data_IF_254407050337
#
_entry.id   IF_254407050337
#
_cell.length_a   1.000
_cell.length_b   1.000
_cell.length_c   1.000
_cell.angle_alpha   90.00
_cell.angle_beta   90.00
_cell.angle_gamma   90.00
#
_symmetry.space_group_name_H-M   'P 1'
#
loop_
_entity.id
_entity.type
_entity.pdbx_description
1 polymer ?
#
# COMPACT_ATOMS: atom_id res chain seq x y z
N UNK A 1 2.75 -21.67 10.98
CA UNK A 1 2.25 -19.79 10.73
C UNK A 1 2.16 -18.85 10.09
N UNK A 2 1.31 -18.41 9.59
CA UNK A 2 2.17 -17.07 8.37
C UNK A 2 2.84 -16.32 8.84
N UNK A 3 3.85 -16.20 8.01
CA UNK A 3 5.01 -14.98 8.13
C UNK A 3 4.73 -13.77 8.59
N UNK A 4 4.93 -13.05 9.60
CA UNK A 4 4.76 -11.63 9.62
C UNK A 4 5.99 -11.08 10.03
N UNK A 5 6.25 -9.89 9.54
CA UNK A 5 7.29 -9.03 9.45
C UNK A 5 7.01 -7.87 10.41
N UNK A 6 7.80 -7.04 11.20
CA UNK A 6 7.76 -5.96 12.09
C UNK A 6 8.13 -4.91 11.14
N UNK A 7 7.58 -3.81 10.70
CA UNK A 7 7.86 -2.32 10.26
C UNK A 7 6.95 -1.29 11.25
N UNK A 8 7.93 -0.39 11.72
CA UNK A 8 7.59 0.85 12.79
C UNK A 8 6.88 -0.08 14.22
N UNK A 9 5.72 0.44 14.31
CA UNK A 9 5.12 -0.14 15.90
C UNK A 9 4.14 -1.36 15.53
N UNK A 10 3.63 -1.77 14.17
CA UNK A 10 3.20 -2.81 13.76
C UNK A 10 3.76 -4.07 13.70
N UNK A 11 3.01 -5.42 13.35
CA UNK A 11 3.40 -6.37 12.78
C UNK A 11 2.47 -6.99 11.28
N UNK A 12 2.80 -6.89 9.96
CA UNK A 12 2.42 -7.26 8.86
C UNK A 12 2.42 -8.93 8.50
N UNK A 13 1.47 -9.19 7.96
CA UNK A 13 1.33 -10.62 7.50
C UNK A 13 1.92 -10.26 6.60
N UNK A 14 3.03 -11.22 5.88
CA UNK A 14 3.57 -11.42 4.67
C UNK A 14 2.38 -12.08 3.50
N UNK A 15 1.97 -11.65 2.74
CA UNK A 15 0.79 -12.05 1.74
C UNK A 15 1.15 -11.90 0.52
N UNK A 16 0.96 -13.25 -0.32
CA UNK A 16 0.68 -12.92 -1.48
C UNK A 16 -0.77 -12.78 -2.19
N UNK A 17 -0.81 -12.10 -2.87
CA UNK A 17 -1.76 -11.49 -4.15
C UNK A 17 -3.12 -12.96 -4.00
N UNK A 18 -3.15 -13.92 -4.23
CA UNK A 18 -3.62 -14.84 -4.26
C UNK A 18 -4.55 -14.94 -3.11
N UNK A 19 -3.72 -15.30 -1.40
CA UNK A 19 -4.03 -15.02 -0.43
C UNK A 19 -5.09 -14.01 0.17
N UNK A 20 -5.53 -12.68 -0.75
CA UNK A 20 -6.27 -11.56 -0.18
C UNK A 20 -7.38 -12.04 -1.08
N UNK A 21 -7.81 -12.86 -1.63
CA UNK A 21 -9.19 -13.50 -2.25
C UNK A 21 -10.35 -13.95 -1.63
N UNK A 22 -9.42 -15.01 -0.76
CA UNK A 22 -10.68 -15.26 0.14
C UNK A 22 -10.57 -14.53 1.54
N UNK A 23 -10.64 -13.09 1.58
CA UNK A 23 -11.14 -12.41 2.46
C UNK A 23 -10.65 -12.87 4.07
N UNK A 24 -9.50 -13.74 4.13
CA UNK A 24 -9.09 -14.08 5.29
C UNK A 24 -8.27 -13.20 6.13
N UNK A 25 -7.42 -11.83 5.44
CA UNK A 25 -6.94 -11.23 5.76
C UNK A 25 -7.80 -9.46 6.07
N UNK A 26 -8.99 -9.49 5.66
CA UNK A 26 -9.67 -8.70 5.84
C UNK A 26 -9.67 -7.98 7.31
N UNK A 27 -9.23 -6.14 7.05
CA UNK A 27 -8.90 -5.62 8.21
C UNK A 27 -7.80 -5.80 8.94
N UNK A 28 -7.00 -6.78 8.84
CA UNK A 28 -5.15 -6.63 9.05
C UNK A 28 -4.44 -5.99 8.40
N UNK A 29 -3.24 -5.99 8.84
CA UNK A 29 -1.90 -5.21 8.66
C UNK A 29 -1.10 -6.28 7.62
N UNK A 30 -1.21 -5.93 6.60
CA UNK A 30 -0.35 -6.88 5.45
C UNK A 30 0.91 -6.23 4.62
N UNK A 31 1.60 -6.76 4.01
CA UNK A 31 2.58 -6.53 3.36
C UNK A 31 2.65 -7.64 1.95
N UNK A 32 3.13 -6.79 1.06
CA UNK A 32 2.80 -7.61 -0.26
C UNK A 32 4.07 -7.10 -1.02
N UNK A 33 4.60 -7.45 -2.04
CA UNK A 33 5.17 -7.03 -3.30
C UNK A 33 4.40 -6.93 -4.59
N UNK A 34 4.69 -6.32 -5.64
CA UNK A 34 3.98 -6.15 -6.78
C UNK A 34 4.70 -5.20 -8.02
N UNK A 35 4.09 -5.26 -8.85
CA UNK A 35 4.61 -4.31 -9.99
C UNK A 35 3.57 -3.47 -10.24
N UNK A 36 3.47 -2.04 -10.37
CA UNK A 36 2.62 -0.77 -10.60
C UNK A 36 2.08 -1.05 -11.98
N UNK A 37 0.90 -1.31 -11.49
CA UNK A 37 0.12 -1.75 -13.06
C UNK A 37 -0.31 -0.43 -13.88
N UNK A 38 -1.07 0.66 -13.17
CA UNK A 38 -1.25 1.62 -14.14
C UNK A 38 -0.94 3.01 -13.73
N UNK A 39 -1.24 4.32 -14.25
CA UNK A 39 -0.99 5.51 -13.89
C UNK A 39 -1.15 5.94 -12.62
N UNK A 40 0.23 6.14 -11.26
CA UNK A 40 -0.20 6.64 -10.55
C UNK A 40 -1.20 7.89 -10.43
N UNK A 41 -2.42 8.20 -9.90
CA UNK A 41 -2.87 9.49 -9.79
C UNK A 41 -2.77 10.11 -8.21
N UNK A 42 -2.52 11.27 -8.50
CA UNK A 42 -2.01 12.37 -6.77
C UNK A 42 -3.18 13.14 -7.27
N UNK A 43 -4.40 12.61 -5.96
CA UNK A 43 -4.96 13.73 -6.13
C UNK A 43 -4.95 15.41 -4.62
N UNK A 44 -5.03 16.42 -5.30
CA UNK A 44 -4.90 17.24 -4.19
C UNK A 44 -6.20 17.10 -3.36
N UNK A 45 -6.28 17.07 -1.90
CA UNK A 45 -7.57 17.83 -1.27
C UNK A 45 -7.48 19.00 -0.29
N UNK A 46 -8.51 19.55 -0.88
CA UNK A 46 -8.36 20.80 -0.59
C UNK A 46 -9.35 21.04 0.83
N UNK A 47 -8.56 20.54 1.81
CA UNK A 47 -9.27 20.85 3.44
C UNK A 47 -8.31 21.95 4.18
N UNK A 48 -8.85 21.88 5.35
CA UNK A 48 -8.30 22.96 6.65
C UNK A 48 -6.52 22.46 6.31
N UNK A 49 -6.31 21.36 6.38
CA UNK A 49 -5.07 20.84 6.42
C UNK A 49 -5.23 20.22 4.99
N UNK A 50 -4.44 21.43 4.10
CA UNK A 50 -4.24 20.15 3.12
C UNK A 50 -3.31 19.36 3.03
N UNK A 51 -3.62 18.21 2.05
CA UNK A 51 -3.23 16.99 1.93
C UNK A 51 -3.20 15.93 0.65
N UNK A 52 -2.72 15.26 0.07
CA UNK A 52 -2.47 14.49 -1.27
C UNK A 52 -2.94 13.44 -0.72
N UNK A 53 -3.41 13.15 -1.63
CA UNK A 53 -4.13 10.99 -1.92
C UNK A 53 -3.44 10.52 -3.32
N UNK A 54 -2.25 9.58 -2.87
CA UNK A 54 -2.15 8.69 -4.16
C UNK A 54 -2.92 7.56 -4.53
N UNK A 55 -3.43 7.04 -5.27
CA UNK A 55 -3.76 5.79 -5.62
C UNK A 55 -3.01 5.36 -7.02
N UNK A 56 -3.09 3.38 -7.25
CA UNK A 56 -2.50 3.09 -8.18
C UNK A 56 -2.89 1.53 -7.69
N UNK A 57 -2.96 0.49 -9.34
CA UNK A 57 -2.86 -0.73 -9.23
C UNK A 57 -1.60 -1.94 -8.37
N UNK A 58 -1.95 -2.85 -7.75
CA UNK A 58 -0.46 -3.74 -8.02
C UNK A 58 -1.62 -4.73 -7.48
N UNK A 59 -1.26 -6.26 -8.47
CA UNK A 59 -1.69 -6.99 -8.67
C UNK A 59 -3.54 -7.37 -8.43
N UNK A 60 -3.92 -6.21 -9.58
CA UNK A 60 -5.20 -6.27 -9.30
C UNK A 60 -5.82 -5.65 -8.13
N UNK A 61 -4.99 -5.12 -7.26
CA UNK A 61 -5.66 -4.41 -5.42
C UNK A 61 -5.41 -2.94 -5.75
N UNK A 62 -6.46 -2.26 -5.54
CA UNK A 62 -6.23 -0.95 -5.46
C UNK A 62 -4.93 -0.72 -3.82
N UNK A 63 -4.52 0.43 -3.92
CA UNK A 63 -3.57 0.98 -3.15
C UNK A 63 -3.84 2.48 -3.02
N UNK A 64 -4.12 2.68 -1.64
CA UNK A 64 -4.30 4.04 -1.20
C UNK A 64 -3.33 4.34 -0.23
N UNK A 65 -2.53 5.88 -0.58
CA UNK A 65 -1.94 6.46 0.13
C UNK A 65 -1.68 8.01 0.34
N UNK A 66 -1.59 8.00 1.71
CA UNK A 66 -1.53 9.61 2.19
C UNK A 66 -0.36 10.22 1.79
N UNK A 67 -0.06 11.50 0.60
CA UNK A 67 1.50 11.52 0.33
C UNK A 67 1.00 12.00 -1.33
N UNK A 68 2.76 12.10 -1.70
CA UNK A 68 3.08 12.67 -2.83
C UNK A 68 4.23 11.58 -3.59
N UNK A 69 4.41 10.55 -3.62
CA UNK A 69 5.41 9.44 -3.72
C UNK A 69 6.05 9.81 -5.25
N UNK A 70 7.14 9.50 -5.53
CA UNK A 70 7.71 9.50 -6.84
C UNK A 70 7.52 8.20 -7.30
N UNK A 71 6.26 7.64 -7.62
CA UNK A 71 6.49 6.51 -7.97
C UNK A 71 6.20 6.30 -9.87
N UNK A 72 6.14 5.00 -10.38
CA UNK A 72 5.00 4.80 -11.86
C UNK A 72 5.17 3.45 -12.28
N UNK A 73 4.32 3.56 -13.37
CA UNK A 73 4.04 2.17 -13.90
C UNK A 73 5.72 0.93 -13.92
N UNK A 74 5.47 -0.13 -13.82
CA UNK A 74 5.87 -0.74 -13.86
C UNK A 74 7.12 -0.70 -12.80
N UNK A 75 7.33 -0.18 -11.73
CA UNK A 75 8.28 0.28 -10.68
C UNK A 75 7.65 -1.10 -10.21
N UNK A 76 8.64 -1.94 -9.17
CA UNK A 76 8.25 -2.94 -8.28
C UNK A 76 8.38 -2.10 -6.86
N UNK A 77 7.32 -2.14 -6.17
CA UNK A 77 7.16 -1.94 -4.69
C UNK A 77 6.58 -2.78 -3.42
N UNK A 78 7.09 -2.94 -2.75
CA UNK A 78 6.78 -3.56 -1.29
C UNK A 78 5.67 -2.13 -0.40
N UNK A 79 4.36 -3.27 -0.50
CA UNK A 79 3.27 -1.86 0.04
C UNK A 79 2.72 -3.05 1.62
N UNK A 80 3.20 -1.73 2.68
CA UNK A 80 3.07 -1.71 3.80
C UNK A 80 1.24 -1.17 4.02
N UNK A 81 0.36 -2.37 4.68
CA UNK A 81 -1.22 -1.28 4.69
C UNK A 81 -1.75 -2.29 5.46
N UNK A 82 -3.19 -1.58 5.84
CA UNK A 82 -4.36 -2.47 6.38
C UNK A 82 -5.15 -3.19 4.98
N UNK A 83 -5.23 -4.05 4.85
CA UNK A 83 -6.27 -4.75 3.68
C UNK A 83 -7.80 -4.75 4.15
N UNK A 84 -8.69 -3.66 2.99
CA UNK A 84 -9.93 -3.42 3.70
C UNK A 84 -10.99 -3.09 2.03
N UNK A 85 -11.78 -3.50 2.23
CA UNK A 85 -12.17 -3.65 0.45
C UNK A 85 -12.37 -5.21 -0.34
N UNK A 86 -11.31 -3.99 -1.43
CA UNK A 86 -10.93 -4.85 -2.45
C UNK A 86 -9.19 -4.18 -2.50
N UNK A 87 -8.60 -3.28 -1.57
CA UNK A 87 -7.62 -2.94 -1.24
C UNK A 87 -6.65 -2.76 0.05
N UNK A 88 -5.44 -1.51 -0.63
CA UNK A 88 -5.22 -1.55 1.00
C UNK A 88 -4.92 -0.25 0.91
N UNK A 89 -4.70 0.40 2.47
CA UNK A 89 -4.90 1.47 2.97
C UNK A 89 -3.08 1.52 3.17
N UNK A 90 -2.30 2.42 2.55
CA UNK A 90 -1.12 1.86 2.70
C UNK A 90 -0.60 3.05 3.80
N UNK A 91 0.21 2.63 4.83
CA UNK A 91 1.08 3.08 5.82
C UNK A 91 2.37 3.73 4.91
N UNK A 92 3.42 2.22 4.64
CA UNK A 92 4.81 2.28 3.96
C UNK A 92 4.41 2.01 2.32
N UNK A 93 5.27 2.79 1.57
CA UNK A 93 5.35 1.93 -0.08
C UNK A 93 7.06 1.82 0.04
N UNK A 94 7.59 0.85 0.08
CA UNK A 94 9.05 0.56 -0.60
C UNK A 94 9.37 0.49 -1.69
N UNK A 95 10.09 1.32 -2.30
CA UNK A 95 10.88 1.24 -3.42
C UNK A 95 12.40 0.74 -3.46
N UNK A 96 13.00 0.59 -4.76
CA UNK A 96 14.09 0.87 -4.93
C UNK A 96 14.83 1.90 -4.35
N UNK A 97 14.33 3.17 -4.50
CA UNK A 97 15.33 4.35 -4.67
C UNK A 97 14.68 4.93 -3.48
N UNK A 98 13.48 5.09 -2.53
CA UNK A 98 12.64 5.28 -1.45
C UNK A 98 11.65 4.66 -0.60
N UNK A 99 11.93 4.67 0.75
CA UNK A 99 10.74 4.30 1.58
C UNK A 99 9.62 5.80 1.64
N UNK A 100 8.91 5.42 1.04
CA UNK A 100 7.84 6.40 1.90
C UNK A 100 7.10 6.22 3.21
N UNK A 101 6.70 6.76 3.68
CA UNK A 101 5.49 6.35 4.83
C UNK A 101 4.86 7.68 5.51
N UNK A 102 3.26 6.90 5.45
CA UNK A 102 2.61 7.97 5.76
C UNK A 102 2.23 8.05 7.46
N UNK A 103 2.68 8.45 8.50
CA UNK A 103 2.45 8.70 9.77
C UNK A 103 1.25 8.31 10.11
N UNK A 104 1.00 7.33 11.77
CA UNK A 104 0.03 6.45 12.00
C UNK A 104 -1.41 7.51 12.12
#
# INVERSE_FOLDING_TARGET
MPKRVKFGHHYYYIVLPDELKDNKFRGKNVVLEGIIEDKPTIEFLPMELPSYRTTFRINGLKIEFSGTPYIGIGEQVKVYGRFVGDGIIARAIETEKALYVSEE
#
